data_IF_938625260258
#
_entry.id   IF_938625260258
#
_cell.length_a   1.000
_cell.length_b   1.000
_cell.length_c   1.000
_cell.angle_alpha   90.00
_cell.angle_beta   90.00
_cell.angle_gamma   90.00
#
_symmetry.space_group_name_H-M   'P 1'
#
loop_
_entity.id
_entity.type
_entity.pdbx_description
1 polymer ?
#
# COMPACT_ATOMS: atom_id res chain seq x y z
N UNK A 1 -33.78 -18.43 9.31
CA UNK A 1 -34.70 -18.33 7.74
C UNK A 1 -33.76 -17.76 6.77
N UNK A 2 -33.28 -16.86 6.61
CA UNK A 2 -32.04 -16.98 5.39
C UNK A 2 -31.22 -17.48 4.97
N UNK A 3 -30.41 -18.26 6.09
CA UNK A 3 -29.55 -19.60 5.99
C UNK A 3 -30.10 -20.62 5.59
N UNK A 4 -31.50 -20.94 5.94
CA UNK A 4 -31.65 -22.08 5.42
C UNK A 4 -32.39 -21.89 3.86
N UNK A 5 -32.49 -20.54 3.31
CA UNK A 5 -32.50 -20.38 2.27
C UNK A 5 -31.65 -20.57 1.22
N UNK A 6 -30.44 -20.31 1.79
CA UNK A 6 -29.24 -20.04 1.08
C UNK A 6 -28.38 -21.64 1.12
N UNK A 7 -28.82 -22.51 1.75
CA UNK A 7 -28.73 -23.59 1.90
C UNK A 7 -29.53 -24.19 1.49
N UNK A 8 -30.57 -24.37 0.91
CA UNK A 8 -31.57 -24.74 0.07
C UNK A 8 -31.40 -24.29 -1.44
N UNK A 9 -30.76 -23.66 -1.83
CA UNK A 9 -30.26 -23.02 -3.05
C UNK A 9 -29.18 -23.69 -3.23
N UNK A 10 -28.03 -23.67 -2.37
CA UNK A 10 -26.72 -24.32 -2.78
C UNK A 10 -26.90 -25.99 -2.85
N UNK A 11 -27.34 -26.91 -2.21
CA UNK A 11 -28.52 -28.01 -2.43
C UNK A 11 -28.81 -28.40 -3.79
N UNK A 12 -29.79 -27.31 -4.06
CA UNK A 12 -30.13 -27.64 -5.69
C UNK A 12 -29.57 -26.83 -6.59
N UNK A 13 -28.26 -26.37 -6.52
CA UNK A 13 -27.35 -25.77 -7.17
C UNK A 13 -26.46 -27.14 -7.46
N UNK A 14 -26.43 -28.46 -6.88
CA UNK A 14 -25.80 -29.43 -6.63
C UNK A 14 -24.38 -28.89 -5.68
N UNK A 15 -24.02 -27.93 -4.99
CA UNK A 15 -23.52 -27.74 -4.57
C UNK A 15 -23.06 -28.60 -2.51
N UNK A 16 -22.54 -29.34 -2.53
CA UNK A 16 -22.37 -30.13 -1.12
C UNK A 16 -21.60 -29.48 -0.31
N UNK A 17 -22.42 -28.82 0.29
CA UNK A 17 -22.08 -28.03 1.74
C UNK A 17 -21.14 -28.92 2.62
N UNK A 18 -19.95 -28.51 3.19
CA UNK A 18 -19.31 -29.26 3.96
C UNK A 18 -19.90 -28.79 5.60
N UNK A 19 -19.60 -29.90 6.43
CA UNK A 19 -20.24 -29.76 7.76
C UNK A 19 -19.89 -28.52 8.71
N UNK A 20 -20.69 -28.05 8.96
CA UNK A 20 -20.41 -26.61 9.57
C UNK A 20 -19.53 -27.12 10.82
N UNK A 21 -17.99 -26.15 10.42
CA UNK A 21 -16.91 -26.40 11.62
C UNK A 21 -17.33 -26.10 12.67
N UNK A 22 -17.08 -26.27 14.24
CA UNK A 22 -17.66 -25.71 14.99
C UNK A 22 -16.84 -24.30 15.50
N UNK A 23 -17.17 -22.85 15.18
CA UNK A 23 -16.42 -22.06 15.64
C UNK A 23 -16.52 -21.88 16.58
N UNK A 24 -14.76 -21.33 16.92
CA UNK A 24 -14.49 -21.37 18.28
C UNK A 24 -14.54 -19.79 19.22
N UNK A 25 -15.36 -20.52 20.50
CA UNK A 25 -15.80 -19.52 20.98
C UNK A 25 -14.47 -18.63 21.49
N UNK A 26 -14.81 -17.20 20.61
CA UNK A 26 -13.59 -16.28 21.14
C UNK A 26 -13.54 -15.32 22.25
N UNK A 27 -12.20 -15.78 23.03
CA UNK A 27 -12.30 -14.87 24.55
C UNK A 27 -12.88 -13.49 24.16
N UNK A 28 -14.05 -12.79 24.93
CA UNK A 28 -14.57 -11.80 24.85
C UNK A 28 -13.33 -10.78 25.16
N UNK A 29 -12.56 -10.02 24.65
CA UNK A 29 -11.90 -8.76 24.52
C UNK A 29 -10.61 -8.96 23.92
N UNK A 30 -9.86 -7.38 23.27
CA UNK A 30 -8.86 -7.19 22.58
C UNK A 30 -7.96 -6.44 23.17
N UNK A 31 -6.89 -7.57 23.77
CA UNK A 31 -5.46 -6.84 24.10
C UNK A 31 -4.16 -6.28 23.27
N UNK A 32 -4.15 -5.23 23.38
CA UNK A 32 -3.48 -4.22 22.43
C UNK A 32 -1.64 -5.16 22.14
N UNK A 33 -1.49 -5.94 23.47
CA UNK A 33 -0.55 -6.45 24.03
C UNK A 33 -0.27 -8.07 22.78
N UNK A 34 -1.24 -8.63 22.65
CA UNK A 34 -1.61 -9.23 21.88
C UNK A 34 -1.21 -9.30 20.34
N UNK A 35 -1.04 -7.95 19.82
CA UNK A 35 -0.63 -8.08 18.62
C UNK A 35 1.18 -7.58 18.44
N UNK A 36 1.53 -7.76 19.96
CA UNK A 36 2.61 -8.03 19.49
C UNK A 36 3.39 -8.82 20.10
N UNK A 37 2.80 -10.22 20.46
CA UNK A 37 2.91 -11.48 20.87
C UNK A 37 3.25 -12.80 19.66
N UNK A 38 3.98 -13.17 19.81
CA UNK A 38 3.40 -14.67 19.43
C UNK A 38 3.25 -14.45 17.81
N UNK A 39 2.11 -15.47 16.95
CA UNK A 39 2.26 -15.14 15.79
C UNK A 39 1.43 -13.78 15.08
N UNK A 40 0.81 -12.93 15.84
CA UNK A 40 0.41 -11.89 15.35
C UNK A 40 1.80 -10.60 15.17
N UNK A 41 2.75 -10.86 16.33
CA UNK A 41 3.89 -9.88 16.09
C UNK A 41 4.92 -9.84 14.19
N UNK A 42 4.87 -10.77 13.71
CA UNK A 42 5.27 -10.41 12.51
C UNK A 42 4.58 -9.93 11.91
N UNK A 43 3.44 -10.34 11.54
CA UNK A 43 2.18 -9.79 10.91
C UNK A 43 2.19 -7.95 10.83
N UNK A 44 2.01 -7.70 12.38
CA UNK A 44 1.93 -6.04 12.86
C UNK A 44 3.01 -5.13 12.43
N UNK A 45 4.21 -6.02 12.52
CA UNK A 45 5.55 -5.20 12.28
C UNK A 45 5.74 -4.79 10.12
N UNK A 46 5.24 -5.90 9.71
CA UNK A 46 5.07 -6.31 8.00
C UNK A 46 4.52 -5.29 8.23
N UNK A 47 2.99 -5.18 8.18
CA UNK A 47 2.16 -3.99 7.93
C UNK A 47 2.34 -2.73 8.41
N UNK A 48 2.97 -2.60 9.43
CA UNK A 48 3.41 -1.46 9.68
C UNK A 48 4.66 -0.48 8.67
N UNK A 49 5.77 -1.68 7.89
CA UNK A 49 6.48 -1.64 7.79
C UNK A 49 5.73 -0.90 6.41
N UNK A 50 4.96 -1.92 5.52
CA UNK A 50 4.11 -1.43 4.29
C UNK A 50 3.97 -0.04 4.46
N UNK A 51 3.17 0.00 5.26
CA UNK A 51 1.94 1.41 5.44
C UNK A 51 3.22 2.10 5.30
N UNK A 52 4.19 2.63 6.36
CA UNK A 52 5.58 3.58 6.37
C UNK A 52 5.74 3.70 5.10
N UNK A 53 6.31 2.64 4.30
CA UNK A 53 7.05 2.53 3.25
C UNK A 53 6.09 3.62 1.69
N UNK A 54 4.75 2.95 1.98
CA UNK A 54 4.11 3.23 0.56
C UNK A 54 3.78 4.72 0.99
N UNK A 55 3.13 5.09 2.17
CA UNK A 55 2.77 6.47 2.43
C UNK A 55 3.81 7.69 2.46
N UNK A 56 5.11 7.35 2.70
CA UNK A 56 6.28 7.94 2.28
C UNK A 56 6.64 8.33 1.22
N UNK A 57 6.27 7.36 0.16
CA UNK A 57 7.04 7.67 -0.75
C UNK A 57 5.67 8.38 -1.82
N UNK A 58 4.59 7.64 -1.20
CA UNK A 58 3.00 8.66 -2.08
C UNK A 58 3.07 9.68 -1.52
N UNK A 59 3.01 10.39 -0.25
CA UNK A 59 2.76 11.35 0.01
C UNK A 59 4.26 12.39 -0.61
N UNK A 60 5.00 11.76 0.14
CA UNK A 60 6.08 12.65 -0.42
C UNK A 60 6.25 13.24 -2.33
N UNK A 61 5.80 12.30 -2.47
CA UNK A 61 5.69 12.90 -4.06
C UNK A 61 4.79 13.60 -4.73
N UNK A 62 3.69 13.23 -4.03
CA UNK A 62 2.38 13.55 -4.18
C UNK A 62 2.65 15.40 -3.98
N UNK A 63 2.82 15.57 -2.94
CA UNK A 63 2.74 16.83 -1.96
C UNK A 63 4.11 18.29 -2.80
N UNK A 64 5.49 16.83 -3.12
CA UNK A 64 6.41 17.88 -3.73
C UNK A 64 6.46 18.03 -5.13
N UNK A 65 5.64 17.29 -5.67
CA UNK A 65 5.59 17.63 -7.41
C UNK A 65 5.58 18.81 -8.22
N UNK A 66 4.72 19.58 -7.38
CA UNK A 66 4.51 20.54 -7.89
C UNK A 66 5.41 21.35 -7.73
N UNK A 67 6.05 21.80 -6.59
CA UNK A 67 6.83 22.44 -6.04
C UNK A 67 8.21 22.03 -7.34
N UNK A 68 8.67 21.02 -7.07
CA UNK A 68 9.79 20.73 -8.11
C UNK A 68 9.52 21.39 -9.27
N UNK A 69 8.48 20.69 -9.83
CA UNK A 69 8.36 21.62 -11.53
C UNK A 69 8.39 23.31 -11.48
N UNK A 70 8.06 23.98 -10.03
CA UNK A 70 8.48 25.29 -10.43
C UNK A 70 9.08 25.57 -10.05
N UNK A 71 9.93 24.86 -9.39
CA UNK A 71 11.62 25.49 -8.58
C UNK A 71 12.83 24.56 -9.30
N UNK A 72 12.69 23.50 -10.25
CA UNK A 72 13.40 22.85 -11.35
C UNK A 72 13.14 23.18 -12.74
N UNK A 73 12.27 23.32 -12.76
CA UNK A 73 11.85 23.85 -14.70
C UNK A 73 11.39 25.11 -14.74
N UNK A 74 11.08 25.94 -13.52
CA UNK A 74 10.77 27.18 -13.67
C UNK A 74 8.88 27.17 -14.26
N UNK A 75 8.54 26.05 -13.89
CA UNK A 75 6.79 25.94 -15.22
C UNK A 75 5.51 26.86 -14.15
N UNK A 76 4.96 27.82 -14.92
CA UNK A 76 3.92 28.25 -14.29
C UNK A 76 3.37 27.51 -12.92
N UNK A 77 2.35 28.33 -12.18
CA UNK A 77 1.90 27.27 -11.05
C UNK A 77 0.76 26.87 -11.61
N UNK A 78 0.29 27.17 -12.70
CA UNK A 78 -1.46 26.35 -13.29
C UNK A 78 -0.58 25.11 -14.13
N UNK A 79 0.16 25.14 -14.66
CA UNK A 79 0.97 23.94 -15.62
C UNK A 79 1.44 23.50 -14.42
N UNK A 80 2.42 23.73 -13.11
CA UNK A 80 2.12 22.39 -12.36
C UNK A 80 1.48 22.46 -11.29
N UNK A 81 0.40 22.53 -11.26
CA UNK A 81 -0.61 22.34 -10.72
C UNK A 81 -1.34 21.18 -11.16
N UNK A 82 -1.40 21.52 -12.49
CA UNK A 82 -2.11 20.44 -13.72
C UNK A 82 -1.24 19.18 -13.81
N UNK A 83 -0.07 19.22 -13.62
CA UNK A 83 0.72 17.68 -13.87
C UNK A 83 0.84 17.03 -12.58
N UNK A 84 0.41 17.99 -11.26
CA UNK A 84 -0.02 16.95 -10.15
C UNK A 84 -0.87 16.71 -9.56
N UNK A 85 -2.48 16.88 -10.93
CA UNK A 85 -3.16 16.39 -10.77
C UNK A 85 -3.41 15.82 -12.19
N UNK A 86 -2.98 15.77 -12.77
CA UNK A 86 -2.38 14.40 -14.21
C UNK A 86 -2.03 13.12 -13.22
N UNK A 87 -0.84 13.26 -12.45
CA UNK A 87 -0.55 12.30 -11.38
C UNK A 87 -1.70 12.19 -10.99
N UNK A 88 -2.19 12.61 -9.63
CA UNK A 88 -3.09 12.13 -9.11
C UNK A 88 -4.18 11.28 -9.72
N UNK A 89 -4.30 11.69 -10.69
CA UNK A 89 -5.53 10.81 -11.59
C UNK A 89 -4.92 9.81 -12.49
N UNK A 90 -3.70 9.49 -12.29
CA UNK A 90 -3.18 8.57 -12.82
C UNK A 90 -3.20 7.28 -11.90
N UNK A 91 -3.09 8.05 -10.28
CA UNK A 91 -2.82 7.14 -9.20
C UNK A 91 -4.47 6.62 -8.91
N UNK A 92 -5.52 7.32 -9.32
CA UNK A 92 -6.92 6.92 -9.25
C UNK A 92 -7.21 5.78 -10.16
N UNK A 93 -6.99 5.92 -11.33
CA UNK A 93 -6.89 4.72 -12.45
C UNK A 93 -6.18 3.29 -12.21
N UNK A 94 -5.05 3.71 -11.63
CA UNK A 94 -4.38 2.45 -10.93
C UNK A 94 -4.86 1.93 -9.96
N UNK A 95 -6.15 2.71 -8.65
CA UNK A 95 -6.36 2.15 -7.74
C UNK A 95 -7.60 1.41 -8.05
N UNK A 96 -8.27 2.08 -9.46
CA UNK A 96 -9.29 0.77 -9.86
C UNK A 96 -8.98 -0.55 -10.36
N UNK A 97 -7.60 0.06 -10.95
CA UNK A 97 -7.30 -1.24 -11.81
C UNK A 97 -6.81 -2.36 -10.48
N UNK A 98 -6.36 -1.77 -9.91
CA UNK A 98 -6.28 -2.83 -8.57
C UNK A 98 -7.52 -2.97 -8.18
N UNK A 99 -8.36 -2.53 -8.09
CA UNK A 99 -9.99 -3.09 -7.52
C UNK A 99 -10.09 -4.70 -8.35
N UNK A 100 -9.94 -4.27 -9.34
CA UNK A 100 -10.54 -4.92 -10.23
C UNK A 100 -9.39 -6.33 -10.65
N UNK A 101 -8.32 -6.36 -9.93
CA UNK A 101 -7.01 -7.25 -10.41
C UNK A 101 -6.75 -8.18 -9.36
N UNK A 102 -6.56 -7.21 -7.68
CA UNK A 102 -6.04 -7.79 -6.55
C UNK A 102 -6.83 -9.16 -6.34
N UNK A 103 -7.86 -9.62 -6.50
CA UNK A 103 -8.27 -10.89 -6.05
C UNK A 103 -8.09 -11.83 -6.85
N UNK A 104 -7.48 -11.27 -8.40
CA UNK A 104 -7.43 -13.09 -9.18
C UNK A 104 -5.83 -13.24 -9.16
N UNK A 105 -4.93 -11.71 -8.61
CA UNK A 105 -3.43 -12.35 -8.42
C UNK A 105 -3.22 -12.40 -7.04
N UNK A 106 -3.86 -11.98 -5.92
CA UNK A 106 -3.38 -12.13 -4.69
C UNK A 106 -2.74 -11.02 -3.90
N UNK A 107 -2.97 -10.51 -3.21
CA UNK A 107 -2.42 -9.14 -2.11
C UNK A 107 -0.74 -9.55 -1.96
N UNK A 108 -0.08 -10.81 -1.30
CA UNK A 108 1.09 -10.68 -1.70
C UNK A 108 1.98 -10.43 -2.81
N UNK A 109 1.30 -11.22 -3.76
CA UNK A 109 1.51 -10.94 -5.09
C UNK A 109 1.49 -9.71 -5.41
N UNK A 110 0.60 -8.94 -5.45
CA UNK A 110 0.40 -7.66 -5.96
C UNK A 110 1.41 -6.51 -5.31
N UNK A 111 1.80 -6.96 -4.20
CA UNK A 111 2.51 -5.78 -3.05
C UNK A 111 3.82 -5.92 -3.55
N UNK A 112 4.27 -7.40 -3.69
CA UNK A 112 5.61 -7.46 -4.13
C UNK A 112 5.99 -6.96 -5.53
N UNK A 113 4.82 -7.32 -6.40
CA UNK A 113 5.16 -6.53 -7.96
C UNK A 113 5.15 -4.98 -7.98
N UNK A 114 3.89 -4.45 -7.02
CA UNK A 114 3.91 -3.19 -7.58
C UNK A 114 5.39 -2.50 -6.32
N UNK A 115 5.60 -3.56 -5.13
CA UNK A 115 6.99 -2.49 -4.54
C UNK A 115 8.47 -2.70 -5.54
N UNK A 116 8.33 -3.43 -6.23
CA UNK A 116 9.65 -3.89 -6.89
C UNK A 116 9.42 -2.65 -8.02
N UNK A 117 8.45 -2.82 -8.83
CA UNK A 117 8.09 -2.42 -10.26
C UNK A 117 7.99 -0.48 -9.77
N UNK A 118 7.80 -0.14 -8.85
CA UNK A 118 7.58 1.38 -8.24
C UNK A 118 9.39 1.91 -8.27
N UNK A 119 10.45 1.40 -7.96
CA UNK A 119 11.58 2.07 -7.96
C UNK A 119 12.48 2.05 -9.36
N UNK A 120 11.67 1.51 -10.48
CA UNK A 120 11.88 1.65 -11.59
C UNK A 120 12.09 2.55 -12.59
N UNK A 121 10.74 3.36 -12.24
CA UNK A 121 11.11 4.76 -12.83
C UNK A 121 11.48 5.91 -11.64
N UNK A 122 11.53 5.35 -10.64
CA UNK A 122 12.33 6.29 -9.79
C UNK A 122 13.87 6.69 -9.77
N UNK A 123 14.22 5.23 -10.13
CA UNK A 123 15.92 5.05 -10.61
C UNK A 123 16.33 5.31 -11.82
N UNK A 124 15.52 5.56 -12.88
CA UNK A 124 15.26 6.19 -13.94
C UNK A 124 15.62 7.61 -14.24
N UNK A 125 14.97 8.00 -13.17
CA UNK A 125 14.73 9.65 -12.84
C UNK A 125 16.37 10.17 -12.10
N UNK A 126 16.95 9.06 -11.37
CA UNK A 126 18.02 9.21 -10.46
C UNK A 126 18.89 9.12 -11.23
N UNK A 127 19.13 8.68 -11.79
CA UNK A 127 20.33 8.18 -12.67
C UNK A 127 20.24 8.89 -13.73
N UNK A 128 19.42 9.15 -14.97
CA UNK A 128 19.82 9.65 -16.07
C UNK A 128 19.41 11.14 -15.96
N UNK A 129 18.88 11.75 -14.51
CA UNK A 129 18.36 13.08 -14.73
C UNK A 129 16.71 13.35 -15.18
N UNK A 130 16.39 14.28 -14.23
CA UNK A 130 15.15 14.45 -14.77
C UNK A 130 14.94 15.38 -15.95
N UNK A 131 15.36 15.19 -16.91
CA UNK A 131 15.66 16.57 -17.93
C UNK A 131 14.65 17.58 -18.57
N UNK A 132 13.61 16.81 -18.81
CA UNK A 132 12.70 17.65 -18.93
C UNK A 132 11.48 17.39 -18.08
N UNK A 133 10.21 18.35 -17.89
CA UNK A 133 9.25 18.54 -16.48
C UNK A 133 8.53 16.97 -17.41
N UNK A 134 8.18 17.14 -18.79
CA UNK A 134 7.23 15.96 -19.45
C UNK A 134 7.72 14.72 -19.03
N UNK A 135 9.05 14.23 -19.07
CA UNK A 135 9.55 13.13 -18.63
C UNK A 135 9.32 12.73 -17.10
N UNK A 136 9.50 13.56 -15.70
CA UNK A 136 9.27 13.73 -14.49
C UNK A 136 7.65 13.34 -14.44
N UNK A 137 6.66 14.09 -15.51
CA UNK A 137 5.15 13.80 -15.10
C UNK A 137 5.03 12.33 -15.97
N UNK A 138 5.84 11.59 -16.44
CA UNK A 138 5.32 10.54 -17.01
C UNK A 138 6.05 9.04 -15.72
N UNK A 139 7.52 9.29 -15.75
CA UNK A 139 8.05 8.73 -14.85
C UNK A 139 7.93 8.48 -13.32
N UNK A 140 7.48 9.71 -12.69
CA UNK A 140 7.02 10.09 -11.12
C UNK A 140 5.78 9.69 -10.90
N UNK A 141 5.17 10.09 -12.53
CA UNK A 141 3.43 9.75 -12.38
C UNK A 141 3.44 8.28 -12.12
N UNK A 142 4.13 7.40 -13.10
CA UNK A 142 3.83 6.21 -13.10
C UNK A 142 4.57 5.46 -12.00
N UNK A 143 5.09 5.94 -11.62
CA UNK A 143 5.79 5.52 -9.69
C UNK A 143 4.80 5.52 -8.54
N UNK A 144 4.15 6.79 -8.81
CA UNK A 144 3.23 7.26 -7.96
C UNK A 144 1.76 6.36 -8.20
N UNK A 145 1.86 6.03 -9.27
CA UNK A 145 0.41 5.36 -9.51
C UNK A 145 0.81 3.60 -9.27
N UNK A 146 1.44 3.37 -9.10
CA UNK A 146 1.91 2.05 -8.45
C UNK A 146 1.69 2.23 -7.35
N UNK A 147 2.70 3.18 -6.48
CA UNK A 147 2.48 2.99 -5.02
C UNK A 147 1.06 3.67 -4.76
N UNK A 148 0.18 4.14 -5.10
CA UNK A 148 -1.12 4.55 -4.81
C UNK A 148 -1.92 3.18 -4.64
N UNK A 149 -1.31 2.15 -5.60
CA UNK A 149 -2.58 1.03 -5.14
C UNK A 149 -2.36 0.27 -4.51
N UNK A 150 -0.62 0.04 -3.95
CA UNK A 150 -0.67 -0.51 -2.53
C UNK A 150 -0.88 0.62 -0.74
N UNK A 151 -1.15 1.84 -1.18
CA UNK A 151 -1.57 2.72 -0.36
C UNK A 151 -3.57 2.32 -0.13
N UNK A 152 -4.12 2.17 -1.14
CA UNK A 152 -5.26 2.15 -1.43
C UNK A 152 -5.34 0.82 -1.16
N UNK A 153 -5.03 -0.55 -1.03
CA UNK A 153 -5.21 -1.78 -1.22
C UNK A 153 -4.82 -2.52 0.31
N UNK A 154 -3.99 -1.68 1.11
CA UNK A 154 -3.51 -1.61 2.38
C UNK A 154 -4.83 -2.14 3.51
N UNK A 155 -5.95 -1.20 3.22
CA UNK A 155 -6.66 -1.14 4.02
C UNK A 155 -7.55 -2.58 4.27
N UNK A 156 -7.82 -2.90 2.84
CA UNK A 156 -7.85 -4.29 2.81
C UNK A 156 -7.53 -5.30 3.70
N UNK A 157 -5.58 -5.11 3.49
CA UNK A 157 -4.78 -6.39 3.77
C UNK A 157 -4.76 -5.87 5.01
N UNK A 158 -4.87 -5.22 5.71
CA UNK A 158 -4.91 -4.88 7.13
C UNK A 158 -6.14 -5.24 8.14
N UNK A 159 -7.66 -5.58 7.13
CA UNK A 159 -8.63 -6.01 7.64
C UNK A 159 -8.93 -7.31 7.96
N UNK A 160 -7.82 -8.48 6.45
CA UNK A 160 -7.93 -9.56 6.63
C UNK A 160 -6.37 -10.65 7.80
N UNK A 161 -5.63 -9.50 8.10
CA UNK A 161 -4.40 -10.09 8.54
C UNK A 161 -5.29 -10.38 10.25
N UNK A 162 -6.28 -9.55 10.47
CA UNK A 162 -6.62 -9.73 12.06
C UNK A 162 -8.00 -10.34 12.33
N UNK A 163 -8.47 -10.98 13.51
CA UNK A 163 -9.17 -11.80 13.62
C UNK A 163 -10.21 -10.25 14.05
N UNK A 164 -11.74 -10.92 13.79
CA UNK A 164 -12.74 -9.84 14.18
C UNK A 164 -12.74 -8.87 15.51
N UNK A 165 -12.24 -9.72 16.14
CA UNK A 165 -12.07 -8.95 17.94
C UNK A 165 -10.52 -7.69 18.21
N UNK A 166 -9.96 -7.86 16.67
CA UNK A 166 -8.65 -7.35 17.01
C UNK A 166 -8.55 -6.58 15.61
N UNK A 167 -9.49 -6.23 14.84
CA UNK A 167 -9.26 -5.75 13.52
C UNK A 167 -8.88 -4.39 13.70
N UNK A 168 -10.11 -3.38 14.62
CA UNK A 168 -10.19 -2.35 14.52
C UNK A 168 -8.58 -1.70 15.22
N UNK A 169 -8.02 -2.67 16.23
CA UNK A 169 -6.83 -2.03 17.13
C UNK A 169 -6.00 -2.42 16.15
N UNK A 170 -5.82 -3.55 15.59
CA UNK A 170 -4.86 -3.93 14.16
C UNK A 170 -4.55 -2.77 13.31
N UNK A 171 -5.32 -2.67 12.56
CA UNK A 171 -6.07 -1.45 11.71
C UNK A 171 -5.35 0.15 11.75
N UNK A 172 -5.83 0.25 13.14
CA UNK A 172 -5.89 1.59 13.95
C UNK A 172 -4.39 1.74 14.03
N UNK A 173 -3.49 1.17 14.87
CA UNK A 173 -2.18 0.94 15.04
C UNK A 173 -1.50 1.46 13.43
N UNK A 174 -2.02 0.73 12.63
CA UNK A 174 -1.53 0.56 11.32
C UNK A 174 -1.94 1.90 10.82
N UNK A 175 -2.96 2.56 10.80
CA UNK A 175 -3.04 3.87 10.35
C UNK A 175 -2.07 4.67 10.80
N UNK A 176 -1.74 4.76 12.41
CA UNK A 176 -0.55 5.30 13.06
C UNK A 176 0.65 5.49 12.05
N UNK A 177 1.28 4.07 11.83
CA UNK A 177 2.61 4.40 10.61
C UNK A 177 2.62 5.16 9.63
N UNK A 178 0.81 4.84 8.73
CA UNK A 178 0.87 5.45 7.96
C UNK A 178 0.90 6.89 7.53
N UNK A 179 0.07 7.48 9.03
CA UNK A 179 0.58 9.42 9.37
C UNK A 179 2.40 9.20 9.51
N UNK A 180 2.95 8.70 10.39
CA UNK A 180 4.18 9.11 10.83
C UNK A 180 4.90 8.85 8.94
N UNK A 181 4.64 7.66 8.23
CA UNK A 181 5.29 8.05 6.80
C UNK A 181 4.82 8.99 5.88
N UNK A 182 3.33 9.65 5.83
CA UNK A 182 2.96 10.77 5.52
C UNK A 182 3.71 12.34 5.66
N UNK A 183 4.44 12.40 6.97
CA UNK A 183 4.32 13.31 7.11
C UNK A 183 6.23 13.15 7.28
N UNK A 184 7.11 12.03 7.23
CA UNK A 184 8.22 11.88 7.09
C UNK A 184 8.43 11.91 5.17
N UNK A 185 7.95 11.71 4.32
CA UNK A 185 8.03 11.97 2.78
C UNK A 185 8.40 13.32 2.47
N UNK A 186 7.59 14.12 2.97
CA UNK A 186 7.53 15.81 2.35
C UNK A 186 9.37 16.47 3.53
N UNK A 187 9.43 15.94 4.43
CA UNK A 187 10.94 16.32 5.04
C UNK A 187 11.46 15.93 4.69
N UNK A 188 11.89 14.65 4.15
CA UNK A 188 12.83 13.79 3.39
C UNK A 188 13.27 14.16 2.08
N UNK A 189 11.91 14.95 1.28
CA UNK A 189 11.99 15.80 0.54
C UNK A 189 13.13 17.17 0.53
N UNK A 190 12.46 17.91 1.35
CA UNK A 190 12.99 19.39 1.79
C UNK A 190 14.17 19.41 2.46
N UNK A 191 15.00 17.96 2.99
CA UNK A 191 16.30 18.05 3.53
C UNK A 191 17.25 17.36 2.17
N UNK A 192 16.91 16.60 1.40
CA UNK A 192 17.41 16.38 0.48
C UNK A 192 17.59 17.06 -1.20
N UNK A 193 16.22 17.85 -1.15
CA UNK A 193 16.67 19.21 -1.94
C UNK A 193 17.38 20.20 -1.90
N UNK A 194 16.99 20.20 -0.49
CA UNK A 194 18.04 21.39 0.20
C UNK A 194 20.19 21.33 0.19
N UNK A 195 20.23 20.38 0.40
CA UNK A 195 21.31 19.57 0.43
C UNK A 195 21.98 19.01 -0.64
N UNK A 196 21.64 18.27 -1.92
CA UNK A 196 21.99 16.79 -2.60
C UNK A 196 21.31 16.97 -4.08
N UNK A 197 20.11 17.37 -4.08
CA UNK A 197 19.23 17.92 -5.10
C UNK A 197 18.47 16.88 -5.68
N UNK A 198 17.87 17.01 -6.78
CA UNK A 198 16.23 16.52 -7.11
C UNK A 198 16.41 14.95 -7.50
N UNK A 199 18.02 14.64 -7.78
CA UNK A 199 18.20 12.87 -8.31
C UNK A 199 18.00 12.34 -6.94
N UNK A 200 18.87 12.53 -5.68
CA UNK A 200 19.02 11.94 -4.91
C UNK A 200 17.26 11.57 -3.90
N UNK A 201 16.62 12.60 -4.24
CA UNK A 201 15.01 12.25 -3.73
C UNK A 201 14.23 11.39 -4.36
N UNK A 202 14.61 11.44 -5.46
CA UNK A 202 13.71 10.12 -6.37
C UNK A 202 15.23 8.34 -6.25
N UNK A 203 16.15 8.49 -5.91
CA UNK A 203 16.81 7.28 -5.11
C UNK A 203 16.10 7.01 -3.90
N UNK A 204 16.40 8.39 -3.04
CA UNK A 204 15.74 7.91 -1.71
C UNK A 204 13.78 7.03 -1.61
N UNK A 205 13.48 7.66 -2.60
CA UNK A 205 11.86 6.97 -3.02
C UNK A 205 12.11 5.44 -3.47
N UNK A 206 13.15 5.50 -4.34
CA UNK A 206 13.51 3.82 -4.37
C UNK A 206 14.08 3.18 -3.83
N UNK A 207 14.96 3.77 -3.17
CA UNK A 207 15.52 2.73 -1.45
C UNK A 207 14.53 3.01 -0.77
N UNK A 208 13.30 3.05 -0.39
CA UNK A 208 12.01 3.32 0.59
C UNK A 208 11.37 2.10 0.19
N UNK A 209 10.79 2.02 -1.17
CA UNK A 209 10.22 1.22 -2.03
C UNK A 209 10.75 0.20 -2.26
N UNK A 210 12.17 0.13 -2.38
CA UNK A 210 13.10 -1.02 -2.12
C UNK A 210 12.74 -2.50 -0.89
N UNK A 211 12.82 -1.53 0.68
CA UNK A 211 12.54 -1.95 2.07
C UNK A 211 11.12 -2.36 1.97
N UNK A 212 10.23 -1.99 1.41
CA UNK A 212 9.36 -2.23 1.02
C UNK A 212 8.94 -3.61 0.62
N UNK A 213 9.63 -3.79 -0.57
CA UNK A 213 9.56 -5.06 -1.61
C UNK A 213 10.26 -5.84 -0.87
N UNK A 214 11.49 -5.61 -0.08
CA UNK A 214 12.11 -6.90 0.94
C UNK A 214 11.12 -7.39 1.60
N UNK A 215 10.69 -6.36 2.22
CA UNK A 215 9.97 -6.76 3.75
C UNK A 215 8.42 -7.71 3.34
N UNK A 216 7.91 -7.37 2.29
CA UNK A 216 7.11 -7.91 1.58
C UNK A 216 7.01 -8.97 1.16
N UNK A 217 8.43 -9.27 0.53
CA UNK A 217 8.75 -10.70 0.09
C UNK A 217 9.08 -11.71 1.43
N UNK A 218 9.46 -11.29 1.93
CA UNK A 218 10.00 -12.55 2.93
C UNK A 218 9.61 -12.58 4.34
N UNK A 219 8.03 -11.16 4.54
CA UNK A 219 7.12 -11.71 5.82
C UNK A 219 6.00 -11.23 5.54
N UNK A 220 4.90 -10.73 3.98
CA UNK A 220 4.03 -10.61 4.02
C UNK A 220 3.30 -12.22 3.96
N UNK A 221 2.30 -11.98 4.24
CA UNK A 221 1.38 -13.56 3.71
C UNK A 221 0.48 -13.45 3.04
N UNK A 222 0.04 -14.51 1.67
CA UNK A 222 -1.13 -14.77 1.05
C UNK A 222 -2.33 -15.23 1.85
N UNK A 223 -3.34 -13.91 1.29
CA UNK A 223 -4.57 -13.59 2.00
C UNK A 223 -5.64 -14.48 0.94
N UNK A 224 -5.62 -14.49 -0.44
CA UNK A 224 -6.21 -14.84 -1.47
C UNK A 224 -6.79 -16.33 -1.37
N UNK A 225 -7.84 -16.48 -1.08
CA UNK A 225 -8.39 -17.83 -0.95
C UNK A 225 -8.79 -18.67 0.91
N UNK A 226 -8.50 -17.99 0.95
CA UNK A 226 -8.13 -18.60 3.10
C UNK A 226 -9.33 -17.77 3.87
N UNK A 227 -9.75 -18.31 4.37
CA UNK A 227 -10.98 -18.25 5.58
C UNK A 227 -10.11 -16.91 6.41
N UNK A 228 -11.07 -16.02 7.04
CA UNK A 228 -10.56 -15.64 7.93
C UNK A 228 -9.87 -15.64 9.48
N UNK A 229 -10.80 -17.32 9.35
CA UNK A 229 -10.86 -18.10 10.84
C UNK A 229 -9.47 -19.00 10.75
N UNK A 230 -9.26 -19.43 9.39
CA UNK A 230 -8.01 -20.03 9.12
C UNK A 230 -6.47 -18.70 9.55
N UNK A 231 -6.72 -17.92 8.92
CA UNK A 231 -5.51 -17.09 9.10
C UNK A 231 -5.73 -16.40 10.60
N UNK A 232 -6.29 -16.70 11.16
CA UNK A 232 -6.32 -15.82 12.40
C UNK A 232 -6.99 -16.81 13.43
N UNK A 233 -6.41 -18.02 13.96
CA UNK A 233 -6.93 -18.77 15.26
C UNK A 233 -6.77 -18.01 16.60
#
# INVERSE_FOLDING_TARGET
RIVSQLERSAADSGHRLDEPKPIPIHKAGSNWRELFSGFYRRRTFTLWAMWFCSYLVANGMITWLPTLYRQTFNLPLGTSLLYGLLTSVAGVVASIGCALLIDKVGRKRWYMTAFFAAPLPLLALAFLGATSPEEVLVLAGLAYAIVQTITFSLYLYSAELYPTRMRALGTGLGSAWLRLGSSTGPILVGLLMGSAGVQYVFAAFAAVSLVGAVVTTLFAIETKGRVLEELSP
#
